data_IF_265732693693
#
_entry.id   IF_265732693693
#
_cell.length_a   1.000
_cell.length_b   1.000
_cell.length_c   1.000
_cell.angle_alpha   90.00
_cell.angle_beta   90.00
_cell.angle_gamma   90.00
#
_symmetry.space_group_name_H-M   'P 1'
#
loop_
_entity.id
_entity.type
_entity.pdbx_description
1 polymer ?
#
# COMPACT_ATOMS: atom_id res chain seq x y z
N UNK A 1 3.76 16.72 14.65
CA UNK A 1 3.36 14.84 15.05
C UNK A 1 3.06 14.21 13.63
N UNK A 2 1.56 14.44 13.38
CA UNK A 2 0.90 14.01 12.34
C UNK A 2 1.89 13.46 11.22
N UNK A 3 2.57 14.18 10.63
CA UNK A 3 3.79 14.22 9.29
C UNK A 3 4.74 13.42 9.43
N UNK A 4 5.27 13.53 10.91
CA UNK A 4 6.75 12.35 11.01
C UNK A 4 6.04 11.06 11.31
N UNK A 5 4.45 10.70 11.60
CA UNK A 5 3.96 9.46 11.84
C UNK A 5 3.69 8.77 10.10
N UNK A 6 3.56 9.69 9.69
CA UNK A 6 3.19 9.75 8.25
C UNK A 6 4.26 8.91 7.59
N UNK A 7 5.53 9.72 7.49
CA UNK A 7 6.73 9.21 6.90
C UNK A 7 7.30 8.23 7.49
N UNK A 8 7.16 7.81 9.06
CA UNK A 8 7.95 6.64 9.80
C UNK A 8 7.07 5.92 9.10
N UNK A 9 5.52 5.81 9.09
CA UNK A 9 4.78 4.63 8.21
C UNK A 9 5.33 3.88 6.71
N UNK A 10 5.35 5.37 5.88
CA UNK A 10 5.59 5.01 4.52
C UNK A 10 7.63 4.76 4.46
N UNK A 11 8.31 4.71 5.42
CA UNK A 11 9.29 4.28 5.58
C UNK A 11 9.62 2.59 6.01
N UNK A 12 8.53 2.52 6.93
CA UNK A 12 8.37 1.00 7.59
C UNK A 12 8.12 -0.16 6.48
N UNK A 13 7.10 0.22 5.74
CA UNK A 13 6.43 -0.19 4.53
C UNK A 13 7.70 -0.41 3.42
N UNK A 14 8.05 0.39 2.97
CA UNK A 14 8.80 1.07 1.77
C UNK A 14 10.47 -0.17 2.16
N UNK A 15 10.90 -0.30 3.64
CA UNK A 15 11.69 -0.73 4.00
C UNK A 15 11.83 -2.52 4.12
N UNK A 16 10.58 -2.71 4.77
CA UNK A 16 10.38 -4.26 4.41
C UNK A 16 9.92 -5.00 2.91
N UNK A 17 9.05 -3.89 2.50
CA UNK A 17 9.11 -4.50 0.84
C UNK A 17 11.09 -4.55 -0.04
N UNK A 18 11.32 -3.77 0.01
CA UNK A 18 13.17 -3.51 -0.30
C UNK A 18 13.73 -4.44 -0.06
N UNK A 19 13.67 -5.30 1.47
CA UNK A 19 14.00 -6.28 1.99
C UNK A 19 13.61 -7.61 1.12
N UNK A 20 12.20 -7.63 1.23
CA UNK A 20 11.67 -8.89 1.31
C UNK A 20 11.99 -9.06 0.02
N UNK A 21 11.52 -8.13 -1.34
CA UNK A 21 12.19 -7.96 -2.49
C UNK A 21 13.68 -9.07 -2.83
N UNK A 22 14.01 -8.04 -2.35
CA UNK A 22 15.73 -8.44 -2.17
C UNK A 22 16.11 -10.03 -2.53
N UNK A 23 15.52 -10.40 -0.77
CA UNK A 23 15.70 -12.07 -0.74
C UNK A 23 15.16 -12.91 -1.44
N UNK A 24 14.31 -12.39 -1.69
CA UNK A 24 13.23 -13.24 -2.58
C UNK A 24 14.12 -13.48 -4.11
N UNK A 25 14.49 -12.33 -4.14
CA UNK A 25 15.64 -12.20 -5.84
C UNK A 25 16.60 -13.30 -5.59
N UNK A 26 17.28 -12.93 -4.33
CA UNK A 26 18.27 -13.59 -4.12
C UNK A 26 18.16 -15.01 -4.22
N UNK A 27 17.25 -15.62 -3.92
CA UNK A 27 17.04 -17.41 -3.59
C UNK A 27 16.70 -17.44 -5.24
N UNK A 28 16.43 -16.86 -6.23
CA UNK A 28 15.90 -17.31 -7.32
C UNK A 28 17.25 -17.35 -8.23
N UNK A 29 17.67 -18.44 -9.12
CA UNK A 29 18.27 -18.54 -10.37
C UNK A 29 18.53 -17.27 -10.89
N UNK A 30 20.07 -17.20 -11.07
CA UNK A 30 20.16 -16.34 -12.18
C UNK A 30 19.83 -16.30 -13.74
N UNK A 31 19.59 -17.34 -14.04
CA UNK A 31 18.57 -17.47 -15.14
C UNK A 31 17.37 -17.25 -15.75
N UNK A 32 16.91 -17.14 -14.44
CA UNK A 32 15.51 -16.57 -14.26
C UNK A 32 14.80 -15.55 -13.98
N UNK A 33 16.09 -14.27 -13.93
CA UNK A 33 15.87 -13.14 -13.61
C UNK A 33 16.69 -12.00 -14.48
N UNK A 34 16.60 -10.73 -14.46
CA UNK A 34 17.37 -9.82 -15.04
C UNK A 34 18.75 -9.69 -13.53
N UNK A 35 20.00 -9.37 -14.15
CA UNK A 35 21.03 -9.19 -13.10
C UNK A 35 20.38 -7.84 -12.22
N UNK A 36 20.96 -7.99 -10.92
CA UNK A 36 20.53 -6.33 -10.10
C UNK A 36 21.59 -6.32 -8.90
N UNK A 37 22.27 -5.48 -8.67
CA UNK A 37 22.83 -4.74 -7.76
C UNK A 37 22.60 -4.08 -6.94
N UNK A 38 22.21 -4.52 -5.33
CA UNK A 38 21.97 -3.43 -4.65
C UNK A 38 23.12 -3.36 -3.38
N UNK A 39 23.94 -2.09 -3.40
CA UNK A 39 24.86 -2.30 -2.36
C UNK A 39 24.29 -2.55 -0.46
N UNK A 40 25.27 -2.94 0.02
CA UNK A 40 25.19 -3.36 1.63
C UNK A 40 24.41 -2.18 2.45
N UNK A 41 24.72 -1.04 2.19
CA UNK A 41 24.48 0.19 2.72
C UNK A 41 22.82 0.01 3.12
N UNK A 42 22.35 -0.13 1.72
CA UNK A 42 20.89 -0.11 1.49
C UNK A 42 20.06 -1.12 2.63
N UNK A 43 20.75 -2.16 2.31
CA UNK A 43 19.93 -3.35 2.92
C UNK A 43 20.41 -3.22 4.26
N UNK A 44 21.23 -2.70 5.23
CA UNK A 44 21.59 -2.32 6.30
C UNK A 44 20.81 -0.84 7.24
N UNK A 45 20.71 -0.17 6.13
CA UNK A 45 19.75 1.21 6.21
C UNK A 45 17.83 0.40 6.44
N UNK A 46 17.82 0.17 5.29
CA UNK A 46 16.45 -0.90 5.66
C UNK A 46 15.96 -1.42 6.84
N UNK A 47 17.08 -2.14 7.07
CA UNK A 47 17.08 -2.97 8.32
C UNK A 47 17.14 -2.54 9.39
N UNK A 48 17.71 -1.73 9.72
CA UNK A 48 18.12 -0.54 10.89
C UNK A 48 17.14 0.54 11.33
N UNK A 49 16.04 0.66 10.04
CA UNK A 49 15.41 1.94 9.83
C UNK A 49 13.71 1.14 10.84
N UNK A 50 14.13 0.21 10.60
CA UNK A 50 12.49 -0.59 11.25
C UNK A 50 12.14 -0.49 12.94
N UNK A 51 12.81 -0.82 13.51
CA UNK A 51 12.56 -0.46 14.33
C UNK A 51 12.26 1.29 15.19
N UNK A 52 13.57 2.22 14.46
CA UNK A 52 13.14 3.18 14.90
C UNK A 52 12.18 4.17 14.21
N UNK A 53 11.57 4.00 13.09
CA UNK A 53 9.94 4.37 12.48
C UNK A 53 9.30 3.52 13.23
N UNK A 54 8.83 1.88 14.08
CA UNK A 54 8.24 1.67 14.37
C UNK A 54 8.11 2.11 16.23
N UNK A 55 8.87 2.41 16.43
CA UNK A 55 8.75 3.34 17.54
C UNK A 55 7.48 4.03 17.91
N UNK A 56 7.84 5.23 17.08
CA UNK A 56 6.96 6.38 16.57
C UNK A 56 5.42 6.40 17.42
N UNK A 57 4.79 5.43 17.06
CA UNK A 57 3.13 5.28 17.84
C UNK A 57 3.69 5.60 19.28
N UNK A 58 4.25 4.67 20.02
CA UNK A 58 5.19 4.64 21.01
C UNK A 58 5.41 6.15 21.67
N UNK A 59 5.79 7.28 20.64
CA UNK A 59 5.99 8.32 20.95
C UNK A 59 4.91 9.13 21.67
N UNK A 60 4.08 8.97 21.05
CA UNK A 60 3.00 9.30 20.71
C UNK A 60 1.97 8.92 22.05
N UNK A 61 1.69 7.95 22.56
CA UNK A 61 1.85 7.35 24.09
C UNK A 61 2.26 8.43 24.96
N UNK A 62 3.71 8.49 24.90
CA UNK A 62 4.64 9.28 25.73
C UNK A 62 4.12 10.29 25.99
N UNK A 63 4.07 11.29 25.20
CA UNK A 63 3.63 12.63 25.49
C UNK A 63 2.77 12.34 26.00
N UNK A 64 1.39 11.73 25.84
CA UNK A 64 -0.04 11.53 26.80
C UNK A 64 0.02 10.86 28.24
N UNK A 65 0.86 10.08 28.67
CA UNK A 65 1.32 9.55 29.84
C UNK A 65 2.83 10.03 30.27
N UNK A 66 3.31 10.77 29.96
CA UNK A 66 4.57 11.66 30.33
C UNK A 66 3.89 12.49 31.45
N UNK A 67 3.35 13.60 31.24
CA UNK A 67 2.59 14.33 32.45
C UNK A 67 2.12 13.57 33.62
N UNK A 68 1.42 12.30 33.48
CA UNK A 68 0.69 11.73 34.33
C UNK A 68 1.70 10.80 35.04
N UNK A 69 2.44 10.25 35.08
CA UNK A 69 3.14 9.03 35.68
C UNK A 69 4.43 9.36 35.63
N UNK A 70 4.89 10.38 35.12
CA UNK A 70 6.49 10.77 34.48
C UNK A 70 7.29 10.27 33.04
N UNK A 71 8.45 10.41 33.05
CA UNK A 71 8.86 9.25 31.67
C UNK A 71 8.78 8.22 32.00
N UNK A 72 9.90 7.92 32.84
CA UNK A 72 10.37 6.36 33.09
C UNK A 72 8.73 5.02 33.62
N UNK A 73 7.91 6.04 34.21
CA UNK A 73 6.85 5.03 34.48
C UNK A 73 6.07 5.10 33.67
N UNK A 74 5.86 6.14 32.70
CA UNK A 74 5.04 5.53 31.52
C UNK A 74 5.85 5.00 30.10
N UNK A 75 7.26 5.08 30.17
CA UNK A 75 8.03 4.10 29.21
C UNK A 75 7.82 2.64 29.67
N UNK A 76 8.06 2.40 31.07
CA UNK A 76 7.66 0.83 31.65
C UNK A 76 6.26 0.33 31.09
N UNK A 77 5.39 0.80 31.41
CA UNK A 77 3.79 1.22 31.32
C UNK A 77 3.51 0.70 29.89
N UNK A 78 4.22 1.48 29.17
CA UNK A 78 4.31 1.46 27.33
C UNK A 78 4.74 -0.13 27.34
N UNK A 79 5.82 -0.58 27.47
CA UNK A 79 6.98 -1.54 27.27
C UNK A 79 6.18 -2.49 28.15
N UNK A 80 5.56 -2.95 29.19
CA UNK A 80 4.66 -3.76 29.55
C UNK A 80 3.31 -3.90 29.82
N UNK A 81 2.69 -3.17 29.36
CA UNK A 81 1.04 -3.22 29.55
C UNK A 81 0.54 -2.78 28.19
N UNK A 82 0.54 -2.09 27.36
CA UNK A 82 0.06 -1.76 25.97
C UNK A 82 0.20 -2.64 24.81
N UNK A 83 -0.42 -3.03 23.99
CA UNK A 83 -0.33 -3.72 22.65
C UNK A 83 1.15 -3.69 21.54
N UNK A 84 0.76 -2.06 21.63
CA UNK A 84 1.94 -1.41 21.14
C UNK A 84 3.16 -1.60 21.31
N UNK A 85 3.50 -1.30 22.46
CA UNK A 85 4.74 -1.92 23.52
C UNK A 85 5.24 -3.23 23.02
N UNK A 86 4.82 -4.54 23.18
CA UNK A 86 5.14 -5.56 23.22
C UNK A 86 5.10 -5.88 21.65
N UNK A 87 4.35 -5.46 20.58
CA UNK A 87 4.65 -5.37 19.37
C UNK A 87 6.11 -4.66 19.24
N UNK A 88 6.47 -3.60 19.05
CA UNK A 88 7.54 -2.85 19.14
C UNK A 88 8.86 -3.76 19.51
N UNK A 89 9.18 -3.98 20.95
CA UNK A 89 10.12 -5.37 21.30
C UNK A 89 10.24 -6.54 20.39
N UNK A 90 8.92 -6.79 20.14
CA UNK A 90 9.02 -7.79 19.66
C UNK A 90 10.05 -7.83 18.10
N UNK A 91 8.83 -6.21 17.34
CA UNK A 91 10.38 -6.03 16.38
C UNK A 91 11.42 -5.50 16.43
N UNK A 92 12.12 -4.95 17.44
CA UNK A 92 13.00 -5.13 17.78
C UNK A 92 13.87 -6.06 17.90
N UNK A 93 13.20 -7.44 18.52
CA UNK A 93 13.84 -8.67 18.69
C UNK A 93 14.72 -9.19 17.62
N UNK A 94 13.45 -9.23 16.66
CA UNK A 94 13.18 -10.14 15.51
C UNK A 94 14.42 -9.03 14.34
N UNK A 95 14.51 -7.73 14.62
CA UNK A 95 15.54 -7.00 13.56
C UNK A 95 16.83 -6.97 14.15
N UNK A 96 17.08 -7.31 15.55
CA UNK A 96 18.59 -7.41 15.87
C UNK A 96 18.99 -8.23 15.62
N UNK A 97 18.24 -9.90 14.95
CA UNK A 97 18.82 -10.92 14.55
C UNK A 97 18.79 -10.90 12.85
N UNK A 98 18.11 -10.27 12.48
CA UNK A 98 17.82 -9.82 11.06
C UNK A 98 19.06 -8.99 10.51
N UNK A 99 19.54 -7.94 11.32
CA UNK A 99 20.59 -7.47 10.87
C UNK A 99 22.09 -8.18 11.29
N UNK A 100 22.09 -8.79 12.02
CA UNK A 100 22.80 -10.04 12.30
C UNK A 100 22.95 -11.26 10.82
N UNK A 101 21.94 -11.38 10.80
CA UNK A 101 21.42 -12.42 9.39
C UNK A 101 21.90 -11.79 8.42
N UNK A 102 21.57 -10.96 8.01
CA UNK A 102 21.46 -9.88 6.87
C UNK A 102 23.08 -9.63 6.79
N UNK A 103 23.68 -9.19 7.75
CA UNK A 103 25.04 -8.88 8.08
C UNK A 103 26.22 -10.41 7.18
N UNK A 104 25.82 -11.87 7.56
CA UNK A 104 25.99 -12.84 7.11
C UNK A 104 25.68 -12.55 5.68
N UNK A 105 24.60 -12.29 5.34
CA UNK A 105 24.02 -12.66 4.09
C UNK A 105 25.03 -11.63 2.97
N UNK A 106 25.57 -10.05 3.55
CA UNK A 106 26.58 -9.35 2.29
C UNK A 106 27.65 -10.49 2.04
N UNK A 107 28.07 -11.06 2.76
CA UNK A 107 29.55 -11.88 3.13
C UNK A 107 29.60 -13.38 2.71
N UNK A 108 28.50 -13.73 2.34
CA UNK A 108 28.22 -15.28 2.07
C UNK A 108 26.88 -14.90 0.86
N UNK A 109 27.12 -15.82 -0.33
CA UNK A 109 25.88 -16.24 -0.93
C UNK A 109 25.07 -17.32 -0.71
N UNK A 110 24.81 -17.63 0.88
CA UNK A 110 24.37 -18.86 1.02
C UNK A 110 22.73 -18.84 0.63
N UNK A 111 22.16 -19.08 0.47
CA UNK A 111 20.50 -19.42 -0.18
C UNK A 111 19.68 -19.72 1.41
N UNK A 112 20.23 -20.25 2.38
CA UNK A 112 19.78 -20.17 3.74
C UNK A 112 19.78 -18.66 4.30
N UNK A 113 20.80 -18.41 4.45
CA UNK A 113 20.37 -16.79 4.60
C UNK A 113 19.36 -16.22 4.21
N UNK A 114 19.20 -16.29 2.44
CA UNK A 114 17.85 -15.53 2.14
C UNK A 114 16.75 -16.35 2.78
N UNK A 115 16.28 -17.43 3.32
CA UNK A 115 15.20 -17.82 3.71
C UNK A 115 15.30 -17.57 5.00
N UNK A 116 16.16 -17.54 6.13
CA UNK A 116 16.12 -16.83 7.82
C UNK A 116 15.73 -15.39 7.53
N UNK A 117 16.19 -14.93 6.44
CA UNK A 117 15.81 -13.59 6.27
C UNK A 117 14.53 -13.46 5.88
N UNK A 118 14.06 -14.02 5.08
CA UNK A 118 12.30 -14.06 4.59
C UNK A 118 11.36 -14.64 5.87
N UNK A 119 12.24 -15.39 6.23
CA UNK A 119 11.00 -15.82 7.81
C UNK A 119 11.06 -14.79 8.68
N UNK A 120 12.27 -13.90 9.40
CA UNK A 120 12.00 -13.21 10.15
C UNK A 120 11.35 -11.72 9.58
N UNK A 121 11.36 -10.92 8.30
CA UNK A 121 10.81 -10.41 8.23
C UNK A 121 9.02 -10.51 8.07
N UNK A 122 8.55 -12.29 7.81
CA UNK A 122 7.43 -12.47 8.15
C UNK A 122 7.13 -12.39 9.71
N UNK A 123 8.27 -12.35 10.65
CA UNK A 123 7.50 -12.42 11.64
C UNK A 123 7.40 -10.66 11.91
N UNK A 124 8.35 -9.96 11.46
CA UNK A 124 7.91 -8.46 11.60
C UNK A 124 6.68 -8.40 11.00
N UNK A 125 6.20 -8.44 9.77
CA UNK A 125 5.10 -8.43 9.43
C UNK A 125 3.97 -8.65 10.40
N UNK A 126 3.49 -9.57 11.31
CA UNK A 126 2.88 -10.64 12.01
C UNK A 126 3.07 -9.94 12.83
N UNK A 127 3.78 -9.45 14.00
CA UNK A 127 3.58 -7.87 14.90
C UNK A 127 3.67 -7.13 14.30
N UNK A 128 3.71 -6.35 13.37
CA UNK A 128 2.68 -5.41 12.83
C UNK A 128 1.27 -5.33 12.90
N UNK A 129 0.81 -6.43 12.27
CA UNK A 129 -0.92 -6.62 11.86
C UNK A 129 -1.11 -6.72 13.10
N UNK A 130 -0.32 -7.42 14.32
CA UNK A 130 -1.01 -7.87 15.58
C UNK A 130 -1.39 -6.09 15.94
N UNK A 131 -1.16 -5.07 15.87
CA UNK A 131 -1.43 -3.94 16.26
C UNK A 131 -2.12 -3.12 15.09
N UNK A 132 -2.74 -3.51 14.33
CA UNK A 132 -3.47 -3.09 12.97
C UNK A 132 -4.71 -2.20 13.81
N UNK A 133 -5.28 -1.40 13.64
CA UNK A 133 -6.89 -1.12 14.17
C UNK A 133 -7.80 -2.16 13.42
N UNK A 134 -7.62 -3.13 12.29
CA UNK A 134 -8.16 -3.60 11.70
C UNK A 134 -7.98 -4.99 13.40
N UNK A 135 -7.15 -5.21 13.86
CA UNK A 135 -6.95 -6.20 14.72
C UNK A 135 -7.61 -5.84 16.15
N UNK A 136 -7.92 -4.47 16.68
CA UNK A 136 -8.30 -3.64 17.28
C UNK A 136 -10.05 -4.08 17.27
N UNK A 137 -10.42 -3.76 15.69
CA UNK A 137 -12.07 -3.70 15.55
C UNK A 137 -12.43 -5.30 15.41
N UNK A 138 -11.76 -6.00 15.07
CA UNK A 138 -12.16 -7.64 14.57
C UNK A 138 -10.88 -8.34 15.21
N UNK A 139 -10.57 -8.84 16.52
CA UNK A 139 -9.89 -9.47 16.95
C UNK A 139 -9.51 -10.88 16.15
N UNK A 140 -8.12 -10.93 15.82
CA UNK A 140 -7.60 -12.13 14.83
C UNK A 140 -8.09 -12.67 13.42
N UNK A 141 -9.52 -12.47 13.12
CA UNK A 141 -9.89 -11.73 11.69
C UNK A 141 -8.87 -10.72 11.35
N UNK A 142 -9.40 -9.67 11.70
CA UNK A 142 -8.50 -8.36 11.27
C UNK A 142 -6.89 -8.15 11.00
N UNK A 143 -6.23 -9.28 12.47
CA UNK A 143 -4.41 -9.24 11.98
C UNK A 143 -4.39 -10.12 10.77
N UNK A 144 -5.73 -11.31 10.47
CA UNK A 144 -5.08 -11.77 9.47
C UNK A 144 -5.15 -11.24 8.27
N UNK A 145 -5.90 -11.00 7.85
CA UNK A 145 -6.29 -9.56 6.66
C UNK A 145 -5.56 -8.73 6.62
N UNK A 146 -4.89 -7.89 7.68
CA UNK A 146 -4.08 -6.71 7.42
C UNK A 146 -2.54 -7.51 7.36
N UNK A 147 -2.01 -8.75 7.57
CA UNK A 147 -1.16 -10.15 7.55
C UNK A 147 -0.63 -10.07 6.31
N UNK A 148 -2.03 -10.59 5.89
CA UNK A 148 -2.30 -10.97 4.52
C UNK A 148 -1.94 -9.98 3.15
N UNK A 149 -2.53 -8.63 3.85
CA UNK A 149 -2.40 -7.50 2.99
C UNK A 149 -0.69 -7.05 3.11
N UNK A 150 -0.24 -6.77 4.01
CA UNK A 150 0.94 -6.22 4.08
C UNK A 150 2.25 -7.20 3.67
N UNK A 151 1.82 -8.36 3.30
CA UNK A 151 2.86 -9.73 3.54
C UNK A 151 2.93 -9.44 1.96
N UNK A 152 1.36 -10.00 0.89
CA UNK A 152 1.28 -9.57 -0.67
C UNK A 152 1.69 -8.22 -1.21
N UNK A 153 1.53 -7.35 -0.51
CA UNK A 153 2.42 -6.22 -0.77
C UNK A 153 4.07 -5.73 -1.13
N UNK A 154 4.26 -6.54 0.64
CA UNK A 154 6.26 -6.67 0.64
C UNK A 154 6.43 -7.85 -0.49
N UNK A 155 5.93 -8.42 -0.68
CA UNK A 155 6.21 -9.31 -1.66
C UNK A 155 6.56 -8.63 -3.50
N UNK A 156 5.20 -8.04 -4.05
CA UNK A 156 5.21 -7.93 -5.20
C UNK A 156 5.70 -6.34 -4.87
N UNK A 157 5.32 -5.62 -4.39
CA UNK A 157 6.19 -4.36 -4.42
C UNK A 157 7.50 -4.29 -4.16
N UNK A 158 7.93 -5.03 -3.04
CA UNK A 158 9.57 -5.53 -3.32
C UNK A 158 10.11 -5.98 -4.56
N UNK A 159 9.55 -6.59 -5.48
CA UNK A 159 9.97 -7.00 -6.43
C UNK A 159 10.05 -6.27 -7.60
N UNK A 160 9.15 -5.51 -7.56
CA UNK A 160 9.07 -4.54 -8.40
C UNK A 160 10.04 -3.25 -8.28
N UNK A 161 10.08 -2.90 -7.15
CA UNK A 161 11.41 -2.23 -6.86
C UNK A 161 12.98 -2.08 -6.67
N UNK A 162 13.34 -3.61 -6.80
CA UNK A 162 14.52 -4.08 -7.28
C UNK A 162 14.48 -4.14 -8.42
N UNK A 163 13.77 -4.55 -9.31
CA UNK A 163 13.57 -5.00 -10.44
C UNK A 163 13.77 -3.59 -11.34
N UNK A 164 12.79 -2.29 -10.81
CA UNK A 164 13.27 -1.18 -11.45
C UNK A 164 13.98 0.08 -11.31
N UNK A 165 14.69 -0.03 -10.20
CA UNK A 165 15.86 0.62 -9.79
C UNK A 165 17.05 0.02 -9.49
N UNK A 166 16.97 -1.28 -9.36
CA UNK A 166 18.39 -1.91 -9.16
C UNK A 166 18.64 -2.93 -9.91
N UNK A 167 17.67 -2.96 -11.21
CA UNK A 167 18.34 -3.81 -12.34
C UNK A 167 19.33 -3.24 -12.89
N UNK A 168 20.35 -4.17 -13.16
CA UNK A 168 21.49 -3.47 -14.30
C UNK A 168 21.41 -3.48 -15.87
N UNK A 169 20.44 -4.89 -16.17
CA UNK A 169 19.84 -5.27 -17.44
C UNK A 169 18.98 -5.57 -17.24
N UNK A 170 17.78 -5.98 -18.88
CA UNK A 170 16.86 -6.67 -18.98
C UNK A 170 17.07 -8.26 -19.52
N UNK A 171 18.58 -8.40 -19.48
CA UNK A 171 18.23 -10.31 -19.81
C UNK A 171 17.21 -10.88 -18.78
N UNK A 172 17.06 -12.34 -19.65
CA UNK A 172 16.03 -12.90 -18.82
C UNK A 172 14.86 -12.74 -18.86
N UNK A 173 14.32 -11.52 -19.09
CA UNK A 173 12.86 -11.16 -18.69
C UNK A 173 11.94 -12.30 -19.07
N UNK A 174 12.10 -12.51 -19.92
CA UNK A 174 11.29 -13.92 -20.07
C UNK A 174 11.01 -14.72 -18.89
N UNK A 175 12.09 -15.62 -18.78
CA UNK A 175 12.11 -16.39 -17.63
C UNK A 175 11.54 -15.41 -16.26
N UNK A 176 12.02 -14.42 -16.21
CA UNK A 176 11.92 -13.76 -15.18
C UNK A 176 9.84 -13.77 -15.04
N UNK A 177 9.62 -13.20 -16.54
CA UNK A 177 7.55 -13.10 -16.31
C UNK A 177 7.22 -14.96 -16.07
N UNK A 178 7.79 -15.25 -16.78
CA UNK A 178 7.26 -16.87 -16.02
C UNK A 178 6.77 -17.08 -14.81
N UNK A 179 7.78 -16.90 -13.84
CA UNK A 179 7.62 -17.08 -12.00
C UNK A 179 6.79 -15.63 -11.56
N UNK A 180 7.16 -14.31 -12.36
CA UNK A 180 7.12 -13.83 -11.23
C UNK A 180 5.19 -13.29 -12.06
N UNK A 181 5.18 -13.40 -13.00
CA UNK A 181 3.25 -12.71 -13.90
C UNK A 181 2.74 -13.59 -12.68
N UNK A 182 2.61 -15.02 -12.32
CA UNK A 182 1.64 -15.57 -11.10
C UNK A 182 2.22 -15.07 -9.70
N UNK A 183 3.25 -15.10 -9.89
CA UNK A 183 3.43 -14.66 -8.00
C UNK A 183 2.50 -13.26 -7.82
N UNK A 184 2.65 -12.54 -9.01
CA UNK A 184 1.91 -10.78 -9.10
C UNK A 184 0.57 -11.00 -8.98
N UNK A 185 0.45 -11.72 -10.03
CA UNK A 185 -1.42 -12.28 -9.79
C UNK A 185 -2.18 -12.87 -8.77
N UNK A 186 -1.40 -13.79 -7.97
CA UNK A 186 -0.88 -14.11 -6.30
C UNK A 186 -1.50 -13.21 -5.35
N UNK A 187 -0.48 -12.19 -5.54
CA UNK A 187 -0.48 -11.22 -4.57
C UNK A 187 -1.15 -10.03 -4.67
N UNK A 188 -1.86 -9.75 -6.21
CA UNK A 188 -2.49 -8.77 -5.73
C UNK A 188 -4.06 -9.33 -6.16
N UNK A 189 -4.22 -10.45 -5.97
CA UNK A 189 -5.57 -11.23 -5.09
C UNK A 189 -5.32 -11.42 -3.93
N UNK A 190 -4.24 -11.15 -3.44
CA UNK A 190 -4.51 -12.05 -1.76
C UNK A 190 -4.84 -10.48 -1.20
N UNK A 191 -4.24 -8.90 -2.12
CA UNK A 191 -4.38 -7.62 -1.80
C UNK A 191 -5.46 -7.42 -1.54
N UNK A 192 -6.22 -7.81 -2.80
CA UNK A 192 -7.88 -7.26 -3.32
C UNK A 192 -8.92 -7.44 -2.34
N UNK A 193 -8.67 -9.14 -1.75
CA UNK A 193 -9.48 -9.92 -1.20
C UNK A 193 -9.20 -9.41 0.43
N UNK A 194 -7.96 -9.37 0.71
CA UNK A 194 -7.49 -9.17 1.62
C UNK A 194 -7.89 -7.54 2.19
N UNK A 195 -7.93 -6.46 1.23
CA UNK A 195 -8.18 -5.04 1.04
C UNK A 195 -9.99 -5.14 1.35
N UNK A 196 -10.43 -5.71 0.83
CA UNK A 196 -12.25 -5.80 0.85
C UNK A 196 -12.58 -6.11 1.91
N UNK A 197 -12.22 -7.57 3.22
CA UNK A 197 -12.40 -7.77 4.23
C UNK A 197 -11.79 -6.55 5.33
N UNK A 198 -10.76 -6.45 4.85
CA UNK A 198 -10.44 -5.23 6.12
C UNK A 198 -11.05 -3.63 6.39
N UNK A 199 -11.40 -3.41 4.81
CA UNK A 199 -12.83 -2.29 4.92
C UNK A 199 -13.91 -2.84 5.73
N UNK A 200 -14.74 -4.29 5.15
CA UNK A 200 -15.56 -5.09 6.51
C UNK A 200 -15.23 -4.67 7.89
N UNK A 201 -14.28 -4.74 8.17
CA UNK A 201 -13.33 -4.79 9.50
C UNK A 201 -13.18 -3.54 9.90
N UNK A 202 -13.39 -2.63 9.16
CA UNK A 202 -12.80 -1.10 9.70
C UNK A 202 -13.69 -0.18 9.68
N UNK A 203 -14.75 -0.09 8.44
CA UNK A 203 -15.46 1.09 7.94
C UNK A 203 -16.88 0.41 7.65
N UNK A 204 -17.44 0.99 8.88
CA UNK A 204 -19.10 -0.09 9.39
C UNK A 204 -20.22 0.64 7.77
N UNK A 205 -20.06 1.90 7.38
CA UNK A 205 -20.58 2.58 6.71
C UNK A 205 -19.59 3.11 5.43
N UNK A 206 -19.79 2.00 4.24
CA UNK A 206 -18.13 2.42 2.98
C UNK A 206 -18.28 3.95 2.62
N UNK A 207 -19.40 3.91 1.79
CA UNK A 207 -19.73 5.10 1.47
C UNK A 207 -20.20 6.39 2.12
N UNK A 208 -20.69 6.42 3.65
CA UNK A 208 -20.66 7.65 4.40
C UNK A 208 -19.66 8.14 4.60
N UNK A 209 -18.58 6.97 5.17
CA UNK A 209 -17.16 6.87 5.20
C UNK A 209 -16.39 8.34 4.74
N UNK A 210 -16.65 8.26 2.75
CA UNK A 210 -15.92 8.45 1.80
C UNK A 210 -15.98 10.22 2.41
N UNK A 211 -16.74 10.78 3.18
CA UNK A 211 -16.74 12.43 3.71
C UNK A 211 -15.57 12.68 4.70
N UNK A 212 -15.22 11.71 5.48
CA UNK A 212 -13.91 12.19 6.34
C UNK A 212 -13.14 12.05 5.90
N UNK A 213 -11.88 11.78 6.64
CA UNK A 213 -10.43 12.32 6.55
C UNK A 213 -10.15 11.11 6.03
N UNK A 214 -10.27 10.22 6.62
CA UNK A 214 -10.03 8.52 6.46
C UNK A 214 -10.11 8.03 5.42
N UNK A 215 -11.44 7.79 4.78
CA UNK A 215 -12.43 7.57 4.27
C UNK A 215 -12.13 8.07 2.96
N UNK A 216 -11.96 9.31 2.74
CA UNK A 216 -11.26 10.07 1.63
C UNK A 216 -9.96 9.95 0.66
N UNK A 217 -8.84 9.20 1.43
CA UNK A 217 -8.10 8.78 1.16
C UNK A 217 -7.93 7.58 0.89
N UNK A 218 -8.45 6.52 2.00
CA UNK A 218 -9.11 5.37 1.68
C UNK A 218 -9.79 5.46 0.19
N UNK A 219 -10.34 6.26 -0.04
CA UNK A 219 -10.92 6.02 -1.57
C UNK A 219 -10.44 5.94 -2.85
N UNK A 220 -9.57 7.66 -2.30
CA UNK A 220 -8.68 7.34 -3.44
C UNK A 220 -7.78 6.63 -4.05
N UNK A 221 -7.22 5.94 -2.28
CA UNK A 221 -6.41 4.79 -3.06
C UNK A 221 -7.17 3.47 -3.56
N UNK A 222 -8.61 3.95 -3.88
CA UNK A 222 -9.58 2.36 -4.39
C UNK A 222 -9.57 3.27 -5.79
N UNK A 223 -9.30 4.45 -6.16
CA UNK A 223 -9.69 4.77 -7.55
C UNK A 223 -8.58 4.89 -7.82
N UNK A 224 -7.10 4.76 -7.80
CA UNK A 224 -5.72 3.99 -8.34
C UNK A 224 -5.52 3.39 -8.60
N UNK A 225 -6.44 1.91 -7.67
CA UNK A 225 -6.61 0.76 -7.79
C UNK A 225 -6.70 0.40 -10.04
N UNK A 226 -7.63 1.39 -9.72
CA UNK A 226 -8.58 0.97 -11.64
C UNK A 226 -7.62 1.26 -12.78
N UNK A 227 -6.53 2.34 -12.77
CA UNK A 227 -5.52 2.71 -13.57
C UNK A 227 -4.17 1.33 -13.50
N UNK A 228 -4.35 1.23 -12.08
CA UNK A 228 -2.58 0.20 -11.27
C UNK A 228 -3.60 -1.02 -12.17
N UNK A 229 -5.10 -1.66 -11.73
CA UNK A 229 -5.39 -2.81 -12.78
C UNK A 229 -4.64 -3.20 -14.26
N UNK A 230 -5.15 -1.98 -15.19
CA UNK A 230 -4.89 -1.92 -16.67
C UNK A 230 -3.01 -1.88 -16.59
N UNK A 231 -2.49 -1.46 -16.09
CA UNK A 231 -1.12 -1.19 -15.94
C UNK A 231 -0.91 -2.59 -15.65
N UNK A 232 -0.94 -3.67 -15.00
CA UNK A 232 -0.81 -4.60 -14.38
C UNK A 232 -0.64 -5.44 -15.11
N UNK A 233 -2.36 -5.70 -15.92
CA UNK A 233 -2.78 -6.42 -16.80
C UNK A 233 -1.90 -6.42 -18.43
N UNK A 234 -1.61 -4.93 -18.21
CA UNK A 234 -0.52 -4.34 -19.34
C UNK A 234 0.91 -5.19 -19.19
N UNK A 235 1.42 -5.05 -18.42
CA UNK A 235 2.74 -5.85 -18.06
C UNK A 235 3.18 -7.13 -18.12
N UNK A 236 2.12 -7.79 -17.66
CA UNK A 236 1.76 -9.12 -17.09
C UNK A 236 1.34 -9.78 -18.42
N UNK A 237 0.56 -9.50 -19.70
CA UNK A 237 -0.22 -9.77 -20.47
C UNK A 237 0.54 -8.73 -22.10
N UNK A 238 0.73 -7.73 -22.16
CA UNK A 238 1.22 -7.63 -23.63
C UNK A 238 2.23 -6.84 -23.63
N UNK A 239 3.34 -7.17 -22.30
CA UNK A 239 4.81 -6.89 -22.87
C UNK A 239 5.00 -7.90 -23.38
N UNK A 240 4.79 -8.85 -22.97
CA UNK A 240 5.13 -10.56 -23.88
C UNK A 240 5.10 -10.55 -25.18
N UNK A 241 4.36 -10.02 -25.75
CA UNK A 241 3.97 -9.47 -27.00
C UNK A 241 5.69 -9.32 -28.52
N UNK A 242 5.81 -8.20 -26.94
CA UNK A 242 6.52 -6.95 -27.28
C UNK A 242 8.48 -7.42 -27.04
N UNK A 243 8.94 -8.49 -26.22
CA UNK A 243 10.45 -9.13 -25.61
C UNK A 243 11.49 -9.34 -26.85
N UNK A 244 10.35 -9.67 -27.59
CA UNK A 244 11.52 -10.12 -29.27
C UNK A 244 12.59 -9.10 -30.30
N UNK A 245 11.57 -7.89 -29.86
CA UNK A 245 11.75 -6.52 -29.77
C UNK A 245 13.49 -6.12 -29.76
N UNK A 246 14.71 -5.82 -30.70
CA UNK A 246 15.78 -4.96 -30.30
C UNK A 246 15.55 -3.96 -29.55
N UNK A 247 14.84 -2.98 -29.46
CA UNK A 247 14.61 -1.97 -29.14
C UNK A 247 14.34 -1.38 -27.93
N UNK A 248 12.88 -2.83 -27.27
CA UNK A 248 12.29 -2.81 -26.51
C UNK A 248 12.76 -2.83 -24.91
N UNK A 249 12.60 -1.86 -24.18
CA UNK A 249 13.02 -1.68 -22.70
C UNK A 249 12.39 -2.27 -21.91
N UNK A 250 12.40 -2.62 -21.01
CA UNK A 250 10.77 -3.54 -20.45
C UNK A 250 10.59 -2.82 -19.05
N UNK A 251 11.76 -2.44 -18.70
CA UNK A 251 12.31 -1.65 -17.55
C UNK A 251 11.33 -0.58 -17.09
N UNK A 252 11.38 0.14 -18.42
CA UNK A 252 10.47 1.28 -18.04
C UNK A 252 9.16 0.92 -17.98
N UNK A 253 8.34 -0.27 -18.15
CA UNK A 253 6.99 -0.27 -17.82
C UNK A 253 6.59 -0.99 -16.50
N UNK A 254 7.44 -1.43 -16.34
CA UNK A 254 7.88 -2.24 -14.66
C UNK A 254 8.15 -0.33 -13.56
N UNK A 255 9.10 0.62 -13.70
CA UNK A 255 8.50 1.49 -13.28
C UNK A 255 7.63 2.11 -13.19
N UNK A 256 6.93 2.15 -14.22
CA UNK A 256 5.64 2.78 -14.07
C UNK A 256 4.93 2.51 -12.93
N UNK A 257 4.57 1.09 -12.87
CA UNK A 257 3.90 0.16 -12.20
C UNK A 257 4.15 0.20 -10.51
N UNK A 258 5.39 0.25 -10.59
CA UNK A 258 6.13 0.30 -9.33
C UNK A 258 6.12 1.56 -8.92
N UNK A 259 6.01 2.88 -9.80
CA UNK A 259 5.61 4.47 -9.08
C UNK A 259 4.28 4.70 -8.47
N UNK A 260 3.20 3.56 -8.98
CA UNK A 260 1.86 3.68 -8.60
C UNK A 260 1.72 3.22 -7.70
N UNK A 261 2.50 1.90 -7.19
CA UNK A 261 2.22 1.48 -6.38
C UNK A 261 2.93 2.00 -4.68
N UNK A 262 4.09 2.50 -5.35
CA UNK A 262 4.66 3.32 -4.39
C UNK A 262 3.71 5.07 -3.74
N UNK A 263 2.96 5.65 -4.88
CA UNK A 263 2.50 6.64 -4.96
C UNK A 263 0.70 5.87 -3.95
N UNK A 264 0.10 4.67 -4.01
CA UNK A 264 -0.68 3.78 -3.58
C UNK A 264 -0.47 3.82 -1.83
N UNK A 265 1.16 3.05 -1.67
CA UNK A 265 1.79 2.97 -0.12
C UNK A 265 1.64 4.34 0.29
N UNK A 266 2.18 5.36 -0.16
CA UNK A 266 1.87 6.56 0.44
C UNK A 266 0.65 7.16 0.93
N UNK A 267 0.02 7.18 0.09
CA UNK A 267 -1.73 7.42 0.23
C UNK A 267 -2.33 6.18 1.73
N UNK A 268 -1.81 4.71 2.02
CA UNK A 268 -2.25 3.97 3.04
C UNK A 268 -1.21 4.78 4.01
N UNK A 269 -0.12 4.95 3.95
CA UNK A 269 0.32 5.90 5.51
C UNK A 269 -0.11 7.16 5.54
N UNK A 270 -0.50 7.95 4.86
CA UNK A 270 -1.29 9.05 5.35
C UNK A 270 -2.92 8.69 6.06
N UNK A 271 -3.57 7.71 5.44
CA UNK A 271 -4.93 7.65 6.37
C UNK A 271 -5.25 6.48 7.33
N UNK A 272 -3.62 5.55 7.55
CA UNK A 272 -3.61 4.74 8.37
C UNK A 272 -3.28 5.53 9.90
N UNK A 273 -2.97 6.73 10.15
CA UNK A 273 -2.81 6.93 11.11
C UNK A 273 -4.10 8.04 11.23
N UNK A 274 -4.74 7.83 10.82
CA UNK A 274 -6.28 8.09 10.59
C UNK A 274 -7.05 7.76 11.64
N UNK A 275 -8.07 8.43 11.98
CA UNK A 275 -9.35 7.53 12.89
C UNK A 275 -10.09 6.62 11.51
N UNK A 276 -10.70 5.43 12.24
CA UNK A 276 -11.15 5.09 11.20
C UNK A 276 -12.78 6.18 11.16
N UNK A 277 -13.50 6.08 10.16
CA UNK A 277 -14.56 6.77 10.09
C UNK A 277 -15.89 5.66 10.88
N UNK A 278 -16.99 6.50 11.37
CA UNK A 278 -18.07 6.36 11.85
C UNK A 278 -19.20 5.80 10.81
N UNK A 279 -20.23 5.23 11.09
CA UNK A 279 -21.40 4.69 10.23
C UNK A 279 -22.01 5.67 9.81
N UNK A 280 -22.14 6.82 10.77
CA UNK A 280 -23.01 8.40 10.56
C UNK A 280 -21.37 9.60 10.07
N UNK A 281 -21.88 10.80 9.37
CA UNK A 281 -21.16 11.63 9.43
C UNK A 281 -20.74 12.26 10.55
N UNK A 282 -19.37 12.82 10.89
CA UNK A 282 -19.00 13.53 11.64
C UNK A 282 -18.69 14.80 11.45
N UNK A 283 -19.19 16.23 11.36
CA UNK A 283 -18.77 17.19 11.03
C UNK A 283 -17.68 18.14 10.63
N UNK A 284 -16.61 17.07 12.49
CA UNK A 284 -15.41 17.68 12.52
C UNK A 284 -14.87 16.99 11.82
N UNK A 285 -14.77 15.88 11.18
CA UNK A 285 -13.71 14.92 10.85
C UNK A 285 -14.31 14.94 9.08
N UNK A 286 -14.85 15.91 8.89
CA UNK A 286 -15.50 16.18 7.45
C UNK A 286 -14.14 16.23 6.75
N UNK A 287 -13.66 15.73 5.39
CA UNK A 287 -12.17 15.77 4.55
C UNK A 287 -12.20 17.53 4.05
N UNK A 288 -11.52 17.90 3.91
CA UNK A 288 -11.43 19.39 3.35
C UNK A 288 -11.64 18.83 1.72
N UNK A 289 -10.57 17.88 1.41
CA UNK A 289 -10.63 17.56 -0.39
C UNK A 289 -11.98 16.84 -0.45
N UNK A 290 -12.67 16.46 0.36
CA UNK A 290 -14.26 16.03 0.17
C UNK A 290 -15.11 17.46 -0.48
N UNK A 291 -15.14 18.61 0.42
CA UNK A 291 -15.89 19.71 0.74
C UNK A 291 -15.46 20.44 -0.89
N UNK A 292 -13.64 20.35 -1.23
CA UNK A 292 -13.58 20.95 -2.31
C UNK A 292 -14.65 20.39 -3.47
N UNK A 293 -14.70 19.29 -3.57
CA UNK A 293 -15.73 18.24 -4.83
C UNK A 293 -17.04 18.15 -4.41
N UNK A 294 -17.30 18.24 -3.45
CA UNK A 294 -19.10 18.44 -3.10
C UNK A 294 -19.35 19.65 -2.14
N UNK A 295 -20.30 20.23 -2.97
CA UNK A 295 -21.47 21.70 -2.55
C UNK A 295 -22.32 21.30 -1.58
N UNK A 296 -22.59 20.06 -1.59
CA UNK A 296 -23.16 19.64 -0.15
C UNK A 296 -22.84 20.08 0.99
N UNK A 297 -23.50 20.44 1.62
CA UNK A 297 -23.43 20.85 3.23
C UNK A 297 -23.68 19.29 4.09
N UNK A 298 -22.70 18.94 4.49
CA UNK A 298 -22.74 17.76 5.10
C UNK A 298 -22.57 17.57 6.91
N UNK A 299 -23.33 17.54 7.19
CA UNK A 299 -23.76 17.26 9.04
C UNK A 299 -23.39 16.48 9.46
N UNK A 300 -23.74 16.27 10.50
CA UNK A 300 -23.76 14.95 11.75
C UNK A 300 -24.84 14.50 11.60
N UNK A 301 -25.12 12.68 11.29
CA UNK A 301 -25.83 12.04 11.81
C UNK A 301 -26.22 11.74 10.14
N UNK A 302 -25.88 12.57 9.24
CA UNK A 302 -26.00 11.98 7.63
C UNK A 302 -25.70 10.78 7.66
N UNK A 303 -26.23 10.35 6.36
CA UNK A 303 -25.75 8.96 5.60
C UNK A 303 -25.89 9.20 4.35
N UNK A 304 -24.55 8.42 3.54
CA UNK A 304 -24.61 8.45 1.85
C UNK A 304 -25.22 7.59 1.37
N UNK A 305 -25.86 7.76 -0.18
CA UNK A 305 -26.28 6.36 -0.56
C UNK A 305 -25.89 7.13 -2.15
N UNK A 306 -26.07 6.21 -3.17
CA UNK A 306 -25.50 6.39 -4.65
C UNK A 306 -26.86 6.59 -5.09
N UNK A 307 -26.91 8.16 -6.06
CA UNK A 307 -28.11 8.11 -6.58
C UNK A 307 -27.40 8.73 -8.14
N UNK A 308 -28.14 7.34 -9.03
CA UNK A 308 -27.24 8.07 -10.59
C UNK A 308 -27.57 9.14 -11.11
N UNK A 309 -26.48 10.08 -11.42
CA UNK A 309 -26.55 11.92 -12.10
C UNK A 309 -26.20 11.43 -13.87
N UNK A 310 -26.72 12.46 -14.36
CA UNK A 310 -26.38 12.71 -15.70
C UNK A 310 -24.71 12.92 -15.54
N UNK A 311 -24.17 13.80 -14.76
CA UNK A 311 -22.66 14.02 -14.59
C UNK A 311 -22.21 12.98 -14.10
N UNK A 312 -22.32 12.18 -13.23
CA UNK A 312 -22.26 10.88 -12.69
C UNK A 312 -21.96 9.85 -14.11
N UNK A 313 -22.74 9.62 -15.21
CA UNK A 313 -22.66 8.90 -16.46
C UNK A 313 -21.80 9.26 -17.39
N UNK A 314 -21.69 10.53 -17.53
CA UNK A 314 -20.78 11.16 -18.40
C UNK A 314 -19.54 11.12 -17.75
N UNK A 315 -19.00 11.21 -16.57
CA UNK A 315 -18.03 10.92 -15.92
C UNK A 315 -17.39 9.50 -15.92
N UNK A 316 -18.11 8.20 -15.80
CA UNK A 316 -17.94 6.83 -16.09
C UNK A 316 -17.59 6.50 -17.49
N UNK A 317 -18.37 7.42 -18.25
CA UNK A 317 -17.95 7.29 -19.40
C UNK A 317 -16.44 7.57 -20.16
N UNK A 318 -16.26 8.74 -19.94
CA UNK A 318 -15.17 9.33 -19.96
C UNK A 318 -14.04 8.60 -19.23
N UNK A 319 -14.25 7.68 -18.26
CA UNK A 319 -13.14 7.04 -17.33
C UNK A 319 -12.78 5.63 -18.56
N UNK A 320 -14.15 5.11 -19.07
CA UNK A 320 -14.29 3.75 -19.96
C UNK A 320 -13.22 4.17 -21.11
N UNK A 321 -13.55 5.67 -21.80
CA UNK A 321 -12.94 6.16 -22.80
C UNK A 321 -11.20 6.20 -22.52
N UNK A 322 -10.58 6.77 -21.75
CA UNK A 322 -9.44 6.81 -21.28
C UNK A 322 -8.59 5.47 -20.56
N UNK A 323 -9.88 4.42 -20.05
CA UNK A 323 -9.07 3.50 -20.24
C UNK A 323 -8.89 2.76 -21.35
N UNK A 324 -9.73 3.15 -22.63
CA UNK A 324 -9.18 2.41 -24.03
C UNK A 324 -8.06 3.02 -24.25
N UNK A 325 -7.79 4.21 -24.21
CA UNK A 325 -6.60 5.36 -24.45
C UNK A 325 -5.27 4.55 -24.02
N UNK A 326 -5.93 4.48 -22.40
CA UNK A 326 -4.47 4.19 -21.68
C UNK A 326 -4.20 2.82 -22.46
N UNK A 327 -5.00 1.37 -22.27
CA UNK A 327 -4.50 0.09 -23.15
C UNK A 327 -3.86 0.58 -24.26
N UNK A 328 -4.22 1.64 -25.58
CA UNK A 328 -3.87 1.60 -26.45
C UNK A 328 -2.31 2.27 -26.36
N UNK A 329 -1.98 2.78 -25.64
CA UNK A 329 -0.76 3.19 -25.23
C UNK A 329 0.56 2.25 -25.24
N UNK A 330 -0.53 1.09 -24.86
CA UNK A 330 0.55 -0.31 -25.04
C UNK A 330 1.12 -0.74 -26.58
N UNK A 331 -0.11 -0.38 -27.59
CA UNK A 331 0.15 -1.04 -28.72
C UNK A 331 0.95 0.14 -29.41
N UNK A 332 0.59 1.35 -29.11
CA UNK A 332 1.60 2.33 -30.12
C UNK A 332 3.05 2.67 -29.71
N UNK A 333 3.22 2.26 -28.15
CA UNK A 333 4.58 2.23 -27.67
C UNK A 333 4.75 3.88 -27.21
N UNK A 334 3.76 4.15 -26.40
CA UNK A 334 3.55 5.60 -26.50
C UNK A 334 4.85 6.06 -25.27
N UNK A 335 4.88 7.41 -24.59
CA UNK A 335 6.17 7.79 -24.08
C UNK A 335 5.50 7.69 -22.74
N UNK A 336 6.36 7.63 -21.61
CA UNK A 336 5.92 7.58 -20.35
C UNK A 336 4.96 8.21 -20.02
N UNK A 337 5.10 9.57 -20.21
CA UNK A 337 4.29 11.01 -19.54
C UNK A 337 3.06 10.60 -20.14
N UNK A 338 2.56 9.79 -21.73
CA UNK A 338 1.15 9.35 -21.76
C UNK A 338 1.22 8.24 -21.48
N UNK A 339 1.13 7.75 -20.87
CA UNK A 339 0.82 6.67 -20.04
C UNK A 339 -0.03 7.06 -18.63
N UNK A 340 1.38 7.74 -17.79
CA UNK A 340 0.83 9.06 -16.69
C UNK A 340 -0.44 9.92 -16.90
N UNK A 341 -0.24 10.21 -18.18
CA UNK A 341 -1.72 11.65 -18.03
C UNK A 341 -2.81 10.57 -18.24
N UNK A 342 -2.51 9.64 -19.23
CA UNK A 342 -4.09 8.92 -19.01
C UNK A 342 -4.44 7.46 -17.84
N UNK A 343 -3.07 7.03 -17.37
CA UNK A 343 -3.64 6.71 -15.87
C UNK A 343 -4.29 7.80 -14.71
N UNK A 344 -3.63 9.26 -14.84
CA UNK A 344 -4.50 9.95 -14.22
C UNK A 344 -5.46 10.71 -14.67
N UNK A 345 -5.74 10.42 -15.74
CA UNK A 345 -7.24 11.19 -16.02
C UNK A 345 -8.40 9.98 -15.94
N UNK A 346 -8.04 8.38 -16.37
CA UNK A 346 -8.88 7.65 -15.58
C UNK A 346 -9.08 7.50 -13.96
N UNK A 347 -8.13 7.87 -13.24
CA UNK A 347 -7.91 8.24 -11.87
C UNK A 347 -9.20 9.43 -11.07
N UNK A 348 -9.28 10.54 -12.07
CA UNK A 348 -9.88 11.77 -11.97
C UNK A 348 -11.14 11.45 -12.49
N UNK A 349 -11.36 11.20 -13.91
CA UNK A 349 -13.03 10.88 -13.88
C UNK A 349 -13.35 9.75 -13.66
N UNK A 350 -13.11 8.64 -13.04
CA UNK A 350 -13.64 7.99 -12.17
C UNK A 350 -13.87 8.05 -10.84
N UNK A 351 -13.35 9.13 -10.08
CA UNK A 351 -12.97 9.63 -8.79
C UNK A 351 -14.41 11.06 -8.71
N UNK A 352 -14.52 11.80 -9.90
CA UNK A 352 -15.54 12.98 -10.33
C UNK A 352 -16.68 11.97 -10.33
N UNK A 353 -16.40 10.64 -11.04
CA UNK A 353 -18.38 10.09 -10.97
C UNK A 353 -18.70 9.71 -9.96
N UNK A 354 -18.03 9.52 -8.78
CA UNK A 354 -18.41 8.58 -7.78
C UNK A 354 -19.19 9.65 -7.11
N UNK A 355 -18.07 10.77 -6.63
CA UNK A 355 -18.61 11.94 -6.06
C UNK A 355 -19.65 12.40 -6.77
N UNK A 356 -20.23 12.52 -7.91
CA UNK A 356 -21.03 13.41 -8.41
C UNK A 356 -22.44 12.41 -8.19
N UNK A 357 -22.36 11.05 -8.09
CA UNK A 357 -23.55 10.54 -7.43
C UNK A 357 -23.40 10.01 -6.19
N UNK A 358 -22.47 10.67 -5.04
CA UNK A 358 -23.19 10.56 -3.81
C UNK A 358 -23.75 11.10 -2.75
N UNK A 359 -24.71 11.24 -2.51
CA UNK A 359 -25.98 11.97 -2.10
C UNK A 359 -26.05 11.88 -0.62
N UNK A 360 -26.04 12.64 0.60
CA UNK A 360 -25.90 12.70 1.59
C UNK A 360 -27.07 13.46 2.45
N UNK A 361 -27.64 12.01 3.32
CA UNK A 361 -29.31 12.51 3.87
C UNK A 361 -29.41 12.08 4.98
N UNK A 362 -30.10 12.66 6.05
CA UNK A 362 -30.54 12.49 7.56
C UNK A 362 -30.72 10.83 7.55
N UNK A 363 -31.00 10.18 8.37
CA UNK A 363 -31.18 8.93 8.81
C UNK A 363 -32.42 9.09 9.00
N UNK A 364 -33.77 8.82 8.38
CA UNK A 364 -35.34 9.08 8.76
C UNK A 364 -36.19 9.24 7.08
N UNK A 365 -35.38 9.85 6.11
CA UNK A 365 -35.66 10.43 5.00
C UNK A 365 -35.25 9.19 4.01
N UNK A 366 -35.44 8.20 3.70
CA UNK A 366 -36.24 7.41 2.50
C UNK A 366 -37.00 8.12 1.52
N UNK A 367 -36.84 8.91 0.55
CA UNK A 367 -37.88 9.32 -0.34
C UNK A 367 -38.49 8.11 -0.89
N UNK A 368 -39.77 8.24 -0.11
CA UNK A 368 -40.78 7.29 -1.29
C UNK A 368 -40.64 7.32 -2.61
#
# INVERSE_FOLDING_TARGET
MIFITIMSQFILYASLATLMGTFILKLMPETLRPSFEISSKWLYMSSSVIPIVAFVPNIQLLMILTPQFGFVDSLWTIISKYKVGHAWVTILLFTLVLLIVVSASTKSKKKILSVAIITLLIAIIAAMAYVSHASSMKPIAGEAFDFIHLFAVSIWLGILIIISFFSTNSNNWEAFLKWFSPTALVAFSAIALSGVLLIDAIVPAYVTGWASKYGQWLFIKHVLLLPLTFIVLGNGLLIKLKIEKPLFEPRTWVKIETGLLIAILAITAIFSEQQPPMSFVQSENVSALFQVFNSSVVETGMTAHFQMTGIGIMFFLLTAVFIVLLVLTYFKEAAVIIVISMAIAVALCFYMGFNSITVFNFIGYCVT
#
